data_IF_501654548959
#
_entry.id   IF_501654548959
#
_cell.length_a   1.000
_cell.length_b   1.000
_cell.length_c   1.000
_cell.angle_alpha   90.00
_cell.angle_beta   90.00
_cell.angle_gamma   90.00
#
_symmetry.space_group_name_H-M   'P 1'
#
loop_
_entity.id
_entity.type
_entity.pdbx_description
1 polymer ?
#
# COMPACT_ATOMS: atom_id res chain seq x y z
N UNK A 1 -8.43 -11.16 -4.15
CA UNK A 1 -7.92 -11.10 -5.55
C UNK A 1 -7.24 -11.50 -5.88
N UNK A 2 -7.35 -12.45 -7.55
CA UNK A 2 -6.22 -12.85 -7.94
C UNK A 2 -5.22 -12.19 -8.19
N UNK A 3 -4.25 -13.10 -8.73
CA UNK A 3 -2.96 -13.22 -9.09
C UNK A 3 -2.41 -11.74 -9.85
N UNK A 4 -3.19 -11.69 -10.90
CA UNK A 4 -3.27 -10.40 -11.93
C UNK A 4 -3.89 -9.51 -10.86
N UNK A 5 -5.13 -9.24 -10.78
CA UNK A 5 -5.73 -8.34 -10.07
C UNK A 5 -4.41 -7.98 -9.11
N UNK A 6 -3.42 -8.57 -8.30
CA UNK A 6 -2.11 -8.08 -7.26
C UNK A 6 -1.16 -7.84 -7.91
N UNK A 7 -0.95 -8.09 -8.99
CA UNK A 7 0.20 -7.26 -9.82
C UNK A 7 -0.01 -6.37 -10.38
N UNK A 8 -1.50 -6.21 -10.42
CA UNK A 8 -1.83 -4.81 -11.28
C UNK A 8 -1.98 -3.73 -10.59
N UNK A 9 -2.31 -4.04 -9.64
CA UNK A 9 -2.46 -2.88 -7.96
C UNK A 9 -1.15 -2.81 -7.65
N UNK A 10 -0.02 -3.97 -7.74
CA UNK A 10 0.91 -3.24 -7.06
C UNK A 10 1.41 -2.20 -7.77
N UNK A 11 1.67 -2.29 -9.22
CA UNK A 11 2.22 -1.47 -10.77
C UNK A 11 1.42 -0.44 -10.55
N UNK A 12 -0.16 -0.29 -10.19
CA UNK A 12 -0.88 1.11 -10.04
C UNK A 12 -0.33 1.72 -9.22
N UNK A 13 -0.32 1.15 -7.50
CA UNK A 13 0.93 2.16 -6.76
C UNK A 13 1.51 2.61 -6.99
N UNK A 14 2.95 1.91 -7.17
CA UNK A 14 4.59 2.39 -7.92
C UNK A 14 4.17 3.78 -9.28
N UNK A 15 3.19 3.55 -9.65
CA UNK A 15 3.32 4.58 -10.93
C UNK A 15 2.65 5.86 -10.17
N UNK A 16 1.44 5.53 -9.37
CA UNK A 16 0.78 6.52 -8.10
C UNK A 16 1.75 7.21 -7.70
N UNK A 17 2.56 6.79 -6.35
CA UNK A 17 3.86 6.87 -5.76
C UNK A 17 4.97 7.82 -6.46
N UNK A 18 5.14 7.11 -7.73
CA UNK A 18 6.43 7.94 -8.56
C UNK A 18 6.14 9.63 -9.12
N UNK A 19 4.20 9.45 -9.62
CA UNK A 19 3.74 10.66 -10.15
C UNK A 19 3.76 11.70 -8.64
N UNK A 20 3.46 11.23 -7.57
CA UNK A 20 2.81 12.00 -6.23
C UNK A 20 4.58 12.30 -5.99
N UNK A 21 5.49 11.95 -5.99
CA UNK A 21 6.97 12.03 -5.16
C UNK A 21 7.88 12.61 -6.55
N UNK A 22 7.21 12.72 -7.66
CA UNK A 22 8.57 12.76 -8.57
C UNK A 22 9.89 11.76 -8.36
N UNK A 23 9.28 10.65 -8.17
CA UNK A 23 10.29 9.36 -8.26
C UNK A 23 10.12 8.80 -9.53
N UNK A 24 10.62 9.22 -10.94
CA UNK A 24 10.27 8.61 -11.82
C UNK A 24 11.96 9.45 -12.30
N UNK A 25 12.13 8.18 -14.01
CA UNK A 25 12.77 8.58 -14.85
C UNK A 25 12.55 10.30 -15.41
N UNK A 26 13.27 11.05 -16.05
CA UNK A 26 12.54 12.23 -17.37
C UNK A 26 11.81 11.03 -18.56
N UNK A 27 10.66 11.72 -18.88
CA UNK A 27 10.28 11.04 -20.33
C UNK A 27 9.03 10.28 -19.98
N UNK A 28 8.69 8.95 -20.05
CA UNK A 28 7.79 7.65 -19.87
C UNK A 28 7.55 7.95 -18.36
N UNK A 29 7.93 8.26 -17.69
CA UNK A 29 7.72 8.15 -15.94
C UNK A 29 7.70 7.27 -15.29
N UNK A 30 8.90 6.08 -15.91
CA UNK A 30 8.98 4.95 -15.06
C UNK A 30 9.58 4.71 -13.72
N UNK A 31 8.64 4.16 -12.83
CA UNK A 31 8.71 4.59 -11.20
C UNK A 31 10.12 3.64 -10.96
N UNK A 32 10.70 4.58 -10.02
CA UNK A 32 12.02 4.04 -9.51
C UNK A 32 11.95 3.45 -8.36
N UNK A 33 12.88 2.23 -7.60
CA UNK A 33 13.04 1.29 -7.20
C UNK A 33 11.91 1.79 -5.29
N UNK A 34 12.72 3.13 -4.98
CA UNK A 34 12.02 3.36 -4.09
C UNK A 34 10.36 3.55 -4.07
N UNK A 35 9.63 3.73 -4.88
CA UNK A 35 8.53 3.64 -5.12
C UNK A 35 7.69 2.56 -5.35
N UNK A 36 8.25 1.63 -5.57
CA UNK A 36 8.09 -0.14 -5.18
C UNK A 36 8.09 -0.48 -4.20
N UNK A 37 9.19 0.10 -3.30
CA UNK A 37 8.72 -0.06 -2.00
C UNK A 37 7.76 0.11 -1.05
N UNK A 38 7.38 1.65 -1.53
CA UNK A 38 6.41 2.07 -0.75
C UNK A 38 5.01 1.29 -1.37
N UNK A 39 4.97 0.93 -2.61
CA UNK A 39 3.91 0.49 -3.29
C UNK A 39 3.32 -0.58 -2.35
N UNK A 40 4.24 -1.97 -2.52
CA UNK A 40 4.44 -3.12 -1.48
C UNK A 40 3.71 -2.88 0.01
N UNK A 41 4.14 -1.62 0.92
CA UNK A 41 3.45 -1.32 2.07
C UNK A 41 1.96 -0.95 1.91
N UNK A 42 1.86 -0.38 1.01
CA UNK A 42 0.34 -0.05 0.55
C UNK A 42 -0.05 -1.21 -0.24
N UNK A 43 0.31 -2.49 -0.64
CA UNK A 43 -0.86 -3.07 -1.17
C UNK A 43 -0.73 -4.37 0.43
N UNK A 44 -0.05 -4.49 0.43
CA UNK A 44 -0.05 -5.12 1.81
C UNK A 44 -1.27 -4.40 2.88
N UNK A 45 -1.05 -2.75 3.26
CA UNK A 45 -2.35 -2.54 3.84
C UNK A 45 -3.87 -2.92 3.00
N UNK A 46 -3.73 -2.58 1.58
CA UNK A 46 -4.60 -3.02 1.09
C UNK A 46 -5.39 -3.98 1.13
N UNK A 47 -4.55 -5.56 1.44
CA UNK A 47 -4.57 -6.74 1.67
C UNK A 47 -5.14 -6.71 3.10
N UNK A 48 -4.76 -6.33 3.87
CA UNK A 48 -5.01 -5.67 5.47
C UNK A 48 -6.65 -5.41 5.59
N UNK A 49 -6.99 -4.71 4.59
CA UNK A 49 -8.22 -3.38 4.94
C UNK A 49 -9.21 -5.01 4.33
N UNK A 50 -8.76 -5.50 3.17
CA UNK A 50 -9.74 -6.28 2.51
C UNK A 50 -10.02 -7.58 3.71
N UNK A 51 -9.07 -7.93 4.00
CA UNK A 51 -9.25 -9.36 5.28
C UNK A 51 -10.03 -8.44 6.08
N UNK A 52 -9.70 -7.56 6.80
CA UNK A 52 -10.72 -6.86 7.74
C UNK A 52 -12.14 -6.46 7.10
N UNK A 53 -12.29 -6.17 6.10
CA UNK A 53 -13.65 -5.55 5.26
C UNK A 53 -14.85 -7.35 5.59
N UNK A 54 -14.03 -8.29 4.87
CA UNK A 54 -14.62 -9.80 4.87
C UNK A 54 -14.93 -9.96 6.11
N UNK A 55 -15.25 -9.70 7.52
CA UNK A 55 -15.29 -9.88 9.06
C UNK A 55 -16.51 -9.17 9.59
N UNK A 56 -16.19 -7.83 9.29
CA UNK A 56 -16.99 -6.36 9.53
C UNK A 56 -17.82 -5.78 8.90
N UNK A 57 -17.74 -5.88 7.73
CA UNK A 57 -18.34 -4.84 6.84
C UNK A 57 -19.57 -5.35 6.48
N UNK A 58 -20.97 -4.87 6.49
CA UNK A 58 -22.27 -4.80 6.49
C UNK A 58 -23.41 -3.90 5.22
N UNK A 59 -24.29 -4.96 4.98
CA UNK A 59 -24.69 -3.63 3.66
C UNK A 59 -24.84 -2.37 3.92
N UNK A 60 -25.48 -2.15 5.43
CA UNK A 60 -25.10 -0.42 5.25
C UNK A 60 -24.05 0.39 5.61
N UNK A 61 -23.10 -0.32 6.22
CA UNK A 61 -21.93 0.19 6.23
C UNK A 61 -20.74 -0.50 5.52
N UNK A 62 -20.20 -0.52 3.89
CA UNK A 62 -19.03 -1.47 3.44
C UNK A 62 -17.62 -1.26 4.03
N UNK A 63 -17.52 -0.48 4.67
CA UNK A 63 -15.98 0.02 5.47
C UNK A 63 -15.71 0.37 4.04
N UNK A 64 -15.75 1.20 2.78
CA UNK A 64 -14.82 1.88 2.16
C UNK A 64 -13.90 2.44 2.64
N UNK A 65 -12.16 2.85 1.80
CA UNK A 65 -11.17 3.47 2.37
C UNK A 65 -10.41 3.97 3.82
N UNK A 66 -11.02 5.63 4.25
CA UNK A 66 -10.41 5.64 5.61
C UNK A 66 -11.45 5.24 6.67
N UNK A 67 -12.43 5.21 6.19
CA UNK A 67 -13.76 3.97 7.20
C UNK A 67 -12.90 3.03 7.56
N UNK A 68 -12.69 1.64 6.69
CA UNK A 68 -12.07 1.27 6.70
C UNK A 68 -10.80 0.82 7.80
N UNK A 69 -9.78 1.54 7.40
CA UNK A 69 -8.37 1.65 7.91
C UNK A 69 -8.93 2.17 9.41
N UNK A 70 -9.82 3.14 9.52
CA UNK A 70 -10.14 3.53 10.96
C UNK A 70 -11.12 3.12 12.29
N UNK A 71 -11.65 1.69 11.53
CA UNK A 71 -12.40 1.12 11.88
C UNK A 71 -11.66 -0.24 12.54
N UNK A 72 -10.17 -0.70 11.16
CA UNK A 72 -9.56 -1.26 12.08
C UNK A 72 -8.32 -1.07 13.07
N UNK A 73 -8.23 -0.13 13.08
CA UNK A 73 -7.32 0.41 14.21
C UNK A 73 -7.90 0.40 15.49
N UNK A 74 -9.64 0.91 15.07
CA UNK A 74 -10.24 0.77 16.93
C UNK A 74 -10.11 -0.72 17.42
N UNK A 75 -10.11 -1.65 16.16
CA UNK A 75 -10.20 -3.44 16.37
C UNK A 75 -8.99 -3.82 16.98
N UNK A 76 -8.10 -3.12 16.31
CA UNK A 76 -6.86 -3.50 16.58
C UNK A 76 -6.49 -3.02 18.09
N UNK A 77 -6.00 -1.82 18.70
CA UNK A 77 -5.77 -0.93 19.44
C UNK A 77 -6.91 -0.62 20.43
N UNK A 78 -8.31 -0.43 20.46
CA UNK A 78 -9.28 -0.02 21.06
C UNK A 78 -8.74 1.28 21.06
N UNK A 79 -8.23 2.17 21.11
CA UNK A 79 -8.18 3.60 20.74
C UNK A 79 -9.42 4.15 20.15
N UNK A 80 -9.83 5.41 20.54
CA UNK A 80 -11.35 5.97 20.04
C UNK A 80 -10.95 6.37 18.82
N UNK A 81 -12.23 6.83 18.07
CA UNK A 81 -12.01 7.73 16.85
C UNK A 81 -10.93 8.69 17.02
N UNK A 82 -11.60 9.42 17.88
CA UNK A 82 -11.05 10.99 18.24
C UNK A 82 -9.44 10.97 18.73
N UNK A 83 -8.66 9.88 18.91
CA UNK A 83 -7.44 9.41 19.07
C UNK A 83 -6.59 9.42 17.51
N UNK A 84 -7.43 8.03 16.81
CA UNK A 84 -6.93 7.65 15.51
C UNK A 84 -6.84 9.05 14.88
N UNK A 85 -7.80 9.94 14.79
CA UNK A 85 -8.01 10.81 13.87
C UNK A 85 -6.30 11.97 13.87
N UNK A 86 -6.28 11.29 14.95
CA UNK A 86 -5.02 12.63 15.49
C UNK A 86 -3.96 12.03 14.47
N UNK A 87 -3.34 10.72 14.36
CA UNK A 87 -2.47 9.64 13.71
C UNK A 87 -2.01 10.03 12.70
N UNK A 88 -0.84 10.20 12.20
CA UNK A 88 -0.36 10.79 11.29
C UNK A 88 -0.79 9.17 10.00
N UNK A 89 -0.37 9.46 8.90
CA UNK A 89 -0.41 8.28 7.76
C UNK A 89 0.83 7.35 8.32
N UNK A 90 1.92 7.85 8.55
CA UNK A 90 3.37 7.14 8.57
C UNK A 90 3.05 6.54 10.51
N UNK A 91 2.29 7.25 11.07
CA UNK A 91 2.20 6.50 12.44
C UNK A 91 1.17 5.22 12.53
N UNK A 92 0.11 5.50 11.60
CA UNK A 92 -0.85 4.11 11.36
C UNK A 92 -0.03 3.23 10.99
N UNK A 93 0.57 3.13 9.52
CA UNK A 93 1.66 2.48 9.02
C UNK A 93 2.46 1.96 10.17
N UNK A 94 3.13 2.63 10.86
CA UNK A 94 4.12 2.20 11.98
C UNK A 94 3.29 1.23 13.44
N UNK A 95 1.93 1.87 13.58
CA UNK A 95 1.03 0.98 14.47
C UNK A 95 0.67 -0.12 13.88
N UNK A 96 0.43 -0.99 12.77
CA UNK A 96 -0.14 -1.70 11.93
C UNK A 96 1.44 -2.59 11.45
N UNK A 97 2.47 -2.22 11.40
CA UNK A 97 3.56 -2.72 11.41
C UNK A 97 3.77 -4.02 11.09
N UNK A 98 3.40 -5.06 12.45
CA UNK A 98 3.36 -6.04 12.61
C UNK A 98 2.60 -6.90 11.93
N UNK A 99 1.54 -6.37 11.54
CA UNK A 99 0.11 -6.67 11.22
C UNK A 99 0.52 -6.73 9.20
N UNK A 100 1.15 -5.40 8.87
CA UNK A 100 1.71 -5.60 7.89
C UNK A 100 2.33 -6.91 7.08
N UNK A 101 3.47 -6.56 8.24
CA UNK A 101 4.23 -7.91 7.77
C UNK A 101 3.72 -9.33 7.57
N UNK A 102 2.80 -9.64 8.80
CA UNK A 102 2.29 -10.93 8.49
C UNK A 102 0.89 -10.79 7.66
N UNK A 103 1.07 -10.04 6.57
CA UNK A 103 0.35 -10.07 5.44
C UNK A 103 0.94 -11.22 4.38
N UNK A 104 0.36 -11.89 3.83
CA UNK A 104 0.97 -12.99 3.37
C UNK A 104 0.20 -12.61 1.30
N UNK A 105 1.41 -12.38 0.52
CA UNK A 105 1.23 -11.89 -0.64
C UNK A 105 2.26 -12.87 -1.35
N UNK A 106 1.76 -13.75 -2.40
CA UNK A 106 2.50 -14.49 -3.16
C UNK A 106 3.64 -13.81 -3.51
N UNK A 107 4.97 -14.50 -3.94
CA UNK A 107 6.31 -13.78 -4.38
C UNK A 107 6.10 -13.42 -5.66
N UNK A 108 5.56 -13.90 -5.88
CA UNK A 108 5.39 -13.97 -7.91
C UNK A 108 4.35 -12.84 -8.22
N UNK A 109 3.60 -12.15 -7.55
CA UNK A 109 2.84 -11.22 -7.19
C UNK A 109 3.58 -9.99 -7.04
N UNK A 110 4.73 -9.67 -6.29
CA UNK A 110 5.75 -8.92 -5.67
C UNK A 110 7.09 -8.47 -6.77
N UNK A 111 6.83 -9.15 -7.97
CA UNK A 111 8.00 -9.08 -8.92
C UNK A 111 7.89 -7.62 -9.29
N UNK A 112 9.30 -7.64 -9.58
CA UNK A 112 9.78 -6.40 -9.57
C UNK A 112 10.22 -6.52 -11.27
N UNK A 113 10.02 -5.09 -12.48
CA UNK A 113 10.36 -5.46 -13.74
C UNK A 113 11.62 -5.52 -13.92
N UNK A 114 12.19 -5.72 -14.96
CA UNK A 114 13.84 -5.77 -15.03
C UNK A 114 14.22 -4.58 -15.04
N UNK A 115 13.56 -3.30 -15.18
CA UNK A 115 14.26 -1.96 -15.69
C UNK A 115 14.79 -1.51 -14.03
N UNK A 116 13.75 -2.22 -13.34
CA UNK A 116 14.25 -1.96 -11.70
C UNK A 116 15.08 -2.29 -10.82
N UNK A 117 15.21 -4.10 -10.83
CA UNK A 117 15.90 -4.93 -10.40
C UNK A 117 17.39 -4.97 -11.58
N UNK A 118 17.01 -4.14 -12.38
CA UNK A 118 18.80 -3.72 -12.97
C UNK A 118 19.52 -2.44 -12.66
N UNK A 119 18.41 -1.81 -11.62
CA UNK A 119 19.19 -0.48 -11.43
C UNK A 119 19.73 -0.73 -9.77
N UNK A 120 21.25 0.65 -9.77
CA UNK A 120 22.03 0.35 -8.55
C UNK A 120 21.12 0.61 -7.72
N UNK A 121 20.17 1.08 -7.78
CA UNK A 121 19.25 1.61 -6.24
C UNK A 121 18.82 0.22 -5.39
N UNK A 122 18.57 -0.65 -6.14
CA UNK A 122 18.04 -2.45 -6.22
C UNK A 122 19.37 -2.84 -5.58
N UNK A 123 20.13 -2.88 -6.06
CA UNK A 123 21.59 -3.52 -5.79
C UNK A 123 21.90 -2.94 -4.54
N UNK A 124 21.94 -1.85 -3.96
CA UNK A 124 22.44 -1.39 -2.44
C UNK A 124 21.53 -1.72 -1.93
N UNK A 125 20.62 -1.53 -2.25
CA UNK A 125 19.52 -1.79 -1.23
C UNK A 125 18.86 -3.71 -0.79
N UNK A 126 19.78 -4.18 -1.91
CA UNK A 126 19.47 -5.96 -1.92
C UNK A 126 20.97 -6.41 -0.80
N UNK A 127 22.22 -5.53 -0.98
CA UNK A 127 23.14 -5.43 0.08
C UNK A 127 22.69 -5.13 1.32
N UNK A 128 22.17 -4.28 1.74
CA UNK A 128 22.25 -3.51 3.03
C UNK A 128 20.66 -2.74 2.62
N UNK A 129 19.52 -3.56 3.17
CA UNK A 129 18.36 -3.14 2.91
C UNK A 129 17.66 -2.41 4.35
N UNK A 130 18.62 -2.33 5.71
CA UNK A 130 18.50 -1.67 6.36
C UNK A 130 19.21 -0.09 6.25
N UNK A 131 19.81 0.11 5.56
CA UNK A 131 21.03 1.10 5.41
C UNK A 131 20.47 2.39 4.24
N UNK A 132 19.62 2.27 3.41
CA UNK A 132 18.73 3.19 3.04
C UNK A 132 17.41 3.66 3.23
N UNK A 133 17.58 4.99 3.96
CA UNK A 133 16.82 5.72 4.66
C UNK A 133 15.90 6.09 2.98
N UNK A 134 14.63 5.25 3.79
CA UNK A 134 13.41 5.76 2.90
C UNK A 134 12.26 6.82 3.46
N UNK A 135 11.51 7.68 3.17
CA UNK A 135 10.81 8.75 3.72
C UNK A 135 9.66 8.01 4.20
N UNK A 136 8.95 8.05 5.25
CA UNK A 136 7.97 7.39 5.21
C UNK A 136 6.74 7.84 4.38
N UNK A 137 5.75 6.50 3.95
CA UNK A 137 4.58 6.88 3.28
C UNK A 137 3.83 8.11 3.88
N UNK A 138 3.31 9.24 2.55
CA UNK A 138 2.27 9.99 3.11
C UNK A 138 0.84 9.53 2.49
N UNK A 139 0.05 9.91 3.17
CA UNK A 139 -1.64 9.64 3.01
C UNK A 139 -1.71 9.86 1.40
N UNK A 140 -1.24 11.13 0.66
CA UNK A 140 -1.35 11.03 -0.94
C UNK A 140 -0.77 10.14 -1.93
N UNK A 141 -0.39 9.08 -1.03
CA UNK A 141 0.62 8.26 -2.14
C UNK A 141 -0.58 6.86 -1.49
N UNK A 142 -1.66 7.00 -0.64
CA UNK A 142 -2.78 6.19 -0.58
C UNK A 142 -3.83 6.75 -1.37
N UNK A 143 -4.36 5.74 -2.30
CA UNK A 143 -5.54 6.32 -3.01
C UNK A 143 -6.42 4.43 -2.86
N UNK A 144 -7.08 4.09 -2.08
CA UNK A 144 -8.08 3.02 -1.79
C UNK A 144 -8.84 3.13 -2.77
N UNK A 145 -9.13 3.61 -3.59
CA UNK A 145 -10.38 3.58 -4.84
C UNK A 145 -9.67 2.75 -5.61
N UNK A 146 -8.17 2.64 -5.82
CA UNK A 146 -7.63 1.60 -6.62
C UNK A 146 -8.40 0.35 -6.43
N UNK A 147 -7.38 -0.27 -5.02
CA UNK A 147 -8.43 -1.12 -4.65
C UNK A 147 -9.42 -1.56 -4.34
N UNK A 148 -10.36 -0.69 -4.00
CA UNK A 148 -11.93 -1.13 -4.01
C UNK A 148 -12.24 -1.27 -5.29
N UNK A 149 -11.50 -0.69 -6.94
CA UNK A 149 -12.28 -0.77 -7.92
C UNK A 149 -11.61 -2.24 -8.53
N UNK A 150 -10.31 -3.01 -8.04
CA UNK A 150 -9.88 -3.99 -8.53
C UNK A 150 -10.30 -4.89 -7.81
N UNK A 151 -11.13 -4.56 -6.66
CA UNK A 151 -12.16 -6.06 -6.30
C UNK A 151 -13.79 -5.60 -6.72
N UNK A 152 -13.75 -4.86 -7.75
CA UNK A 152 -15.48 -4.70 -7.97
C UNK A 152 -16.08 -3.65 -7.18
N UNK A 153 -15.78 -2.83 -6.38
CA UNK A 153 -16.71 -2.67 -4.95
C UNK A 153 -16.98 -1.47 -5.75
N UNK A 154 -16.30 -0.51 -6.54
CA UNK A 154 -16.42 0.53 -7.10
C UNK A 154 -16.46 0.41 -8.62
N UNK A 155 -17.68 1.03 -9.54
CA UNK A 155 -17.19 1.11 -11.26
C UNK A 155 -16.21 2.28 -11.09
N UNK A 156 -15.11 2.12 -12.25
CA UNK A 156 -14.42 3.50 -13.04
C UNK A 156 -15.33 4.60 -12.77
N UNK A 157 -15.15 5.83 -12.47
CA UNK A 157 -15.77 6.76 -12.65
C UNK A 157 -15.80 7.48 -13.92
#
# INVERSE_FOLDING_TARGET
MDMNQIKSLLRAHAFHISRVKGWCTEGEGQPFYKAWLHAEQLLRLDMLIIEHRKAFATNWQPLLGKDALNHLLFARTGWMPTQIEQLSFADILLVLHEDLIGVQIPPEALELPDSVTSGMAYEIHSQEPYRTELPPCSEDEWDPTRSEIAQGLRKHP
#
